data_IF_224739968696
#
_entry.id   IF_224739968696
#
_cell.length_a   1.000
_cell.length_b   1.000
_cell.length_c   1.000
_cell.angle_alpha   90.00
_cell.angle_beta   90.00
_cell.angle_gamma   90.00
#
_symmetry.space_group_name_H-M   'P 1'
#
loop_
_entity.id
_entity.type
_entity.pdbx_description
1 polymer ?
#
# COMPACT_ATOMS: atom_id res chain seq x y z
N UNK A 1 73.26 9.90 36.23
CA UNK A 1 73.58 8.85 36.96
C UNK A 1 72.25 8.93 37.53
N UNK A 2 71.47 8.17 37.57
CA UNK A 2 70.39 7.28 38.62
C UNK A 2 69.71 7.97 39.46
N UNK A 3 68.36 7.67 39.80
CA UNK A 3 67.61 6.57 39.57
C UNK A 3 66.04 6.69 39.73
N UNK A 4 65.14 6.15 39.16
CA UNK A 4 64.03 5.97 39.39
C UNK A 4 62.67 6.15 40.18
N UNK A 5 61.66 7.18 39.69
CA UNK A 5 60.01 6.98 40.98
C UNK A 5 59.83 5.78 40.98
N UNK A 6 59.72 5.24 42.21
CA UNK A 6 58.80 4.08 42.39
C UNK A 6 56.80 4.60 42.53
N UNK A 7 56.37 3.45 42.26
CA UNK A 7 54.84 3.10 42.24
C UNK A 7 54.31 3.24 43.81
N UNK A 8 52.76 3.77 43.68
CA UNK A 8 51.92 3.23 43.88
C UNK A 8 50.59 3.79 43.90
N UNK A 9 49.23 2.98 43.72
CA UNK A 9 48.01 3.31 43.69
C UNK A 9 47.17 4.56 42.89
N UNK A 10 46.11 4.30 42.40
CA UNK A 10 45.02 3.48 42.62
C UNK A 10 44.34 3.86 41.28
N UNK A 11 43.45 2.86 40.47
CA UNK A 11 42.83 2.65 39.41
C UNK A 11 41.02 3.02 39.93
N UNK A 12 40.04 3.94 39.40
CA UNK A 12 38.68 3.45 39.47
C UNK A 12 38.05 2.32 38.62
N UNK A 13 37.54 0.88 39.42
CA UNK A 13 36.93 0.46 39.15
C UNK A 13 35.77 0.33 37.48
N UNK A 14 35.98 -0.83 36.83
CA UNK A 14 35.03 -1.29 35.78
C UNK A 14 33.54 -1.51 36.67
N UNK A 15 32.92 -1.27 36.00
CA UNK A 15 31.21 -1.03 36.29
C UNK A 15 30.49 -1.93 34.80
N UNK A 16 30.32 -3.33 34.93
CA UNK A 16 29.59 -4.16 34.62
C UNK A 16 28.08 -4.13 35.05
N UNK A 17 27.11 -4.05 33.88
CA UNK A 17 26.21 -3.91 34.03
C UNK A 17 25.70 -5.59 34.07
N UNK A 18 23.99 -5.55 34.60
CA UNK A 18 23.91 -7.27 34.51
C UNK A 18 23.26 -7.84 33.61
N UNK A 19 23.03 -9.17 33.65
CA UNK A 19 22.75 -10.16 32.83
C UNK A 19 21.15 -10.04 32.55
N UNK A 20 20.73 -9.57 31.63
CA UNK A 20 19.11 -9.69 31.80
C UNK A 20 18.87 -11.23 31.06
N UNK A 21 18.14 -11.77 31.50
CA UNK A 21 17.51 -13.48 31.53
C UNK A 21 17.44 -13.75 29.83
N UNK A 22 17.67 -14.79 29.36
CA UNK A 22 17.03 -15.78 28.22
C UNK A 22 15.68 -16.13 28.31
N UNK A 23 15.11 -16.63 27.57
CA UNK A 23 14.16 -17.10 26.86
C UNK A 23 13.64 -17.33 25.40
N UNK A 24 13.86 -18.51 24.91
CA UNK A 24 12.99 -19.04 23.60
C UNK A 24 13.29 -18.54 22.40
N UNK A 25 14.69 -19.69 21.51
CA UNK A 25 14.14 -20.53 21.88
C UNK A 25 13.68 -21.12 20.13
N UNK A 26 14.35 -21.22 19.24
CA UNK A 26 14.36 -22.64 18.11
C UNK A 26 15.24 -22.39 16.63
N UNK A 27 15.99 -22.69 16.67
CA UNK A 27 16.38 -23.62 15.47
C UNK A 27 18.15 -24.62 15.21
N UNK A 28 18.39 -25.29 14.79
CA UNK A 28 19.00 -26.47 14.54
C UNK A 28 21.00 -25.37 14.57
N UNK A 29 21.51 -26.42 14.94
CA UNK A 29 22.57 -26.70 15.12
C UNK A 29 23.49 -26.87 13.45
N UNK A 30 24.44 -25.87 13.20
CA UNK A 30 25.42 -26.52 11.69
C UNK A 30 26.57 -26.33 12.41
N UNK A 31 27.36 -27.45 12.52
CA UNK A 31 28.89 -27.85 13.02
C UNK A 31 29.92 -26.83 13.25
N UNK A 32 30.73 -26.63 13.56
CA UNK A 32 32.19 -26.81 13.11
C UNK A 32 33.02 -25.47 13.04
N UNK A 33 32.11 -24.36 12.59
CA UNK A 33 33.25 -23.20 12.58
C UNK A 33 33.36 -22.41 13.17
N UNK A 34 35.03 -22.76 14.09
CA UNK A 34 35.65 -21.88 14.78
C UNK A 34 34.95 -20.72 14.28
N UNK A 35 34.62 -20.05 15.39
CA UNK A 35 34.06 -18.60 15.30
C UNK A 35 35.52 -17.69 15.75
N UNK A 36 36.05 -17.51 14.19
CA UNK A 36 37.40 -17.31 14.12
C UNK A 36 37.07 -15.91 14.16
N UNK A 37 37.68 -14.93 14.87
CA UNK A 37 37.69 -13.54 15.00
C UNK A 37 38.24 -13.08 13.59
N UNK A 38 37.51 -12.24 13.13
CA UNK A 38 37.11 -11.84 11.82
C UNK A 38 37.59 -9.87 12.03
N UNK A 39 37.85 -9.27 10.66
CA UNK A 39 38.18 -7.73 10.48
C UNK A 39 36.62 -7.49 10.16
N UNK A 40 36.18 -6.13 10.60
CA UNK A 40 35.30 -5.34 9.99
C UNK A 40 36.02 -4.60 9.89
N UNK A 41 35.34 -3.56 8.64
CA UNK A 41 36.03 -2.09 8.33
C UNK A 41 35.20 -1.23 7.35
N UNK A 42 34.80 -0.80 7.44
CA UNK A 42 33.87 0.87 7.37
C UNK A 42 34.61 1.07 5.57
N UNK A 43 34.01 0.86 5.13
CA UNK A 43 34.20 1.15 3.54
C UNK A 43 34.52 2.70 3.30
N UNK A 44 34.36 3.59 3.81
CA UNK A 44 34.24 4.72 4.15
C UNK A 44 35.21 5.61 5.10
N UNK A 45 35.18 5.61 6.29
CA UNK A 45 36.40 6.19 7.27
C UNK A 45 37.08 5.34 7.67
N UNK A 46 37.09 3.84 7.01
CA UNK A 46 38.64 2.57 7.45
C UNK A 46 38.71 2.75 8.74
N UNK A 47 37.50 2.66 9.46
CA UNK A 47 37.59 2.46 11.36
C UNK A 47 37.30 0.72 10.43
N UNK A 48 38.37 0.33 11.51
CA UNK A 48 38.38 -1.29 11.82
C UNK A 48 38.31 -1.59 13.11
N UNK A 49 37.31 -2.34 13.08
CA UNK A 49 36.95 -3.54 14.91
C UNK A 49 37.33 -5.02 14.40
N UNK A 50 37.08 -5.88 15.29
CA UNK A 50 37.61 -7.16 15.59
C UNK A 50 36.89 -7.89 16.56
N UNK A 51 36.18 -8.92 15.95
CA UNK A 51 35.22 -9.77 16.57
C UNK A 51 34.62 -10.84 15.68
N UNK A 52 33.88 -11.99 16.26
CA UNK A 52 33.42 -12.94 15.82
C UNK A 52 32.01 -12.40 15.01
N UNK A 53 31.54 -11.08 15.44
CA UNK A 53 30.02 -10.72 14.22
C UNK A 53 30.25 -9.32 14.47
N UNK A 54 29.62 -9.02 13.25
CA UNK A 54 29.26 -7.71 13.09
C UNK A 54 29.03 -6.83 13.96
N UNK A 55 30.05 -5.36 14.43
CA UNK A 55 29.97 -4.52 15.81
C UNK A 55 28.60 -4.31 16.04
N UNK A 56 28.03 -3.74 17.35
CA UNK A 56 26.86 -3.28 17.14
C UNK A 56 26.54 -1.69 16.71
N UNK A 57 25.79 -1.37 16.18
CA UNK A 57 25.66 0.02 15.42
C UNK A 57 26.06 -0.12 14.32
N UNK A 58 26.83 -1.01 13.67
CA UNK A 58 27.35 -1.11 12.29
C UNK A 58 25.62 -1.28 11.27
N UNK A 59 26.21 -1.20 10.25
CA UNK A 59 24.99 -0.93 8.94
C UNK A 59 26.07 -2.03 8.36
N UNK A 60 24.86 -2.94 7.12
CA UNK A 60 25.05 -3.71 6.42
C UNK A 60 24.21 -3.11 4.48
N UNK A 61 25.36 -3.09 4.10
CA UNK A 61 24.41 -2.99 2.58
C UNK A 61 24.81 -3.74 1.53
N UNK A 62 23.34 -4.37 1.53
CA UNK A 62 23.45 -5.24 0.40
C UNK A 62 22.38 -5.13 -0.60
N UNK A 63 22.88 -5.93 -1.78
CA UNK A 63 22.03 -5.99 -3.37
C UNK A 63 21.54 -6.87 -3.75
N UNK A 64 19.98 -7.11 -3.60
CA UNK A 64 19.57 -8.19 -3.99
C UNK A 64 19.85 -8.04 -5.50
N UNK A 65 20.24 -9.27 -5.94
CA UNK A 65 20.04 -9.47 -7.34
C UNK A 65 19.14 -9.90 -8.34
N UNK A 66 17.70 -9.45 -7.62
CA UNK A 66 16.48 -10.09 -8.40
C UNK A 66 16.28 -11.69 -8.20
N UNK A 67 15.19 -12.59 -8.13
CA UNK A 67 15.17 -13.46 -7.84
C UNK A 67 15.49 -14.49 -7.16
N UNK A 68 15.74 -15.75 -7.24
CA UNK A 68 16.47 -16.94 -6.03
C UNK A 68 17.73 -16.46 -5.65
N UNK A 69 18.59 -15.85 -6.09
CA UNK A 69 20.14 -15.30 -6.12
C UNK A 69 20.71 -14.98 -4.68
N UNK A 70 21.91 -15.41 -4.09
CA UNK A 70 22.29 -15.04 -3.31
C UNK A 70 22.51 -13.21 -3.06
N UNK A 71 21.85 -12.67 -1.50
CA UNK A 71 22.12 -11.37 -1.96
C UNK A 71 24.10 -11.01 -1.87
N UNK A 72 24.56 -9.57 -2.47
CA UNK A 72 25.71 -9.15 -2.97
C UNK A 72 26.08 -8.23 -2.19
N UNK A 73 27.21 -8.38 -1.13
CA UNK A 73 27.21 -7.67 0.01
C UNK A 73 28.01 -6.63 -0.48
N UNK A 74 27.39 -5.28 -0.40
CA UNK A 74 28.34 -3.88 -1.15
C UNK A 74 29.46 -3.29 -0.27
N UNK A 75 29.12 -3.53 0.97
CA UNK A 75 29.91 -2.73 2.25
C UNK A 75 29.21 -2.94 3.88
N UNK A 76 30.20 -2.85 4.30
CA UNK A 76 30.01 -1.94 6.24
C UNK A 76 29.89 -0.80 6.11
N UNK A 77 29.57 -0.23 7.55
CA UNK A 77 29.25 1.33 7.65
C UNK A 77 29.42 1.52 9.44
N UNK A 78 30.21 2.38 9.76
CA UNK A 78 29.90 2.20 11.13
C UNK A 78 29.28 3.41 12.09
N UNK A 79 28.27 4.02 11.07
CA UNK A 79 27.44 4.69 11.24
C UNK A 79 26.86 5.00 10.08
N UNK A 80 25.77 5.57 10.66
CA UNK A 80 24.70 6.19 9.57
C UNK A 80 25.01 7.27 9.22
N UNK A 81 25.40 8.06 9.36
CA UNK A 81 26.33 8.74 8.13
C UNK A 81 27.50 8.33 7.53
N UNK A 82 28.08 7.27 7.53
CA UNK A 82 28.84 6.11 6.67
C UNK A 82 27.76 5.94 5.68
N UNK A 83 27.03 5.53 5.86
CA UNK A 83 26.34 4.61 5.26
C UNK A 83 25.45 5.98 4.28
N UNK A 84 25.21 7.09 4.67
CA UNK A 84 24.62 7.86 3.73
C UNK A 84 25.62 8.78 2.38
N UNK A 85 26.83 9.03 3.58
CA UNK A 85 27.69 9.21 2.56
C UNK A 85 28.45 8.34 1.50
N UNK A 86 28.05 7.08 1.90
CA UNK A 86 28.07 5.53 0.95
C UNK A 86 27.10 5.52 -0.37
N UNK A 87 26.16 6.15 -0.17
CA UNK A 87 25.02 5.92 -0.80
C UNK A 87 25.15 7.13 -1.98
N UNK A 88 25.76 8.57 -1.39
CA UNK A 88 26.46 9.36 -2.62
C UNK A 88 27.30 9.22 -2.88
N UNK A 89 28.63 8.59 -2.95
CA UNK A 89 29.22 7.73 -3.96
C UNK A 89 28.47 6.59 -5.00
N UNK A 90 27.72 6.11 -4.78
CA UNK A 90 27.03 5.54 -5.28
C UNK A 90 26.45 5.70 -6.57
N UNK A 91 25.22 7.31 -6.15
CA UNK A 91 24.92 7.96 -7.06
C UNK A 91 25.58 8.44 -8.10
N UNK A 92 26.71 9.00 -7.34
CA UNK A 92 28.26 9.49 -8.19
C UNK A 92 28.82 8.68 -9.45
N UNK A 93 28.78 7.45 -8.55
CA UNK A 93 29.52 6.35 -9.47
C UNK A 93 28.08 5.87 -10.15
N UNK A 94 27.18 5.77 -10.35
CA UNK A 94 26.10 5.28 -11.49
C UNK A 94 25.81 6.53 -12.26
N UNK A 95 25.78 7.65 -11.57
CA UNK A 95 25.96 9.23 -13.35
C UNK A 95 26.87 9.06 -13.85
N UNK A 96 28.52 8.63 -13.00
CA UNK A 96 29.48 8.20 -14.39
C UNK A 96 29.43 6.99 -15.03
N UNK A 97 29.23 6.10 -14.64
CA UNK A 97 28.42 4.57 -15.38
C UNK A 97 28.06 5.47 -16.36
N UNK A 98 26.50 6.01 -15.60
CA UNK A 98 25.59 6.70 -16.94
C UNK A 98 26.24 6.92 -18.03
N UNK A 99 26.92 7.85 -17.87
CA UNK A 99 27.67 8.92 -18.61
C UNK A 99 28.67 7.78 -19.79
N UNK A 100 29.64 7.26 -19.12
CA UNK A 100 30.07 6.15 -20.03
C UNK A 100 29.75 4.88 -20.92
N UNK A 101 28.59 4.67 -20.80
CA UNK A 101 27.71 3.81 -21.44
C UNK A 101 26.62 4.29 -22.06
N UNK A 102 26.72 5.21 -21.94
CA UNK A 102 25.30 6.45 -22.71
C UNK A 102 23.74 5.76 -22.22
N UNK A 103 24.01 5.47 -20.83
CA UNK A 103 22.71 5.04 -20.80
C UNK A 103 22.05 6.21 -20.08
N UNK A 104 20.84 6.03 -19.65
CA UNK A 104 19.58 7.56 -19.25
C UNK A 104 20.35 7.47 -17.77
N UNK A 105 20.53 8.50 -17.64
CA UNK A 105 20.82 9.01 -15.87
C UNK A 105 19.73 9.03 -14.94
N UNK A 106 19.84 8.74 -14.02
CA UNK A 106 18.72 9.06 -12.67
C UNK A 106 17.48 10.11 -13.27
N UNK A 107 18.65 11.46 -13.80
CA UNK A 107 18.21 12.64 -13.70
C UNK A 107 16.99 12.66 -15.41
N UNK A 108 17.82 11.95 -15.69
CA UNK A 108 17.10 11.52 -17.69
C UNK A 108 15.89 10.72 -17.17
N UNK A 109 15.33 9.18 -15.93
CA UNK A 109 15.00 8.74 -15.82
C UNK A 109 13.52 9.98 -15.21
N UNK A 110 13.82 10.38 -14.11
CA UNK A 110 13.02 11.67 -13.47
C UNK A 110 12.32 12.90 -14.76
N UNK A 111 13.24 13.26 -15.51
CA UNK A 111 12.66 14.26 -16.75
C UNK A 111 11.64 13.03 -17.46
N UNK A 112 11.79 12.04 -17.96
CA UNK A 112 11.15 11.52 -18.65
C UNK A 112 9.79 10.82 -17.74
N UNK A 113 9.77 10.33 -16.68
CA UNK A 113 8.93 10.10 -15.98
C UNK A 113 7.74 11.28 -15.72
N UNK A 114 8.41 12.55 -15.82
CA UNK A 114 7.58 14.11 -15.42
C UNK A 114 6.89 14.00 -16.99
N UNK A 115 7.86 13.79 -18.00
CA UNK A 115 7.13 14.19 -19.14
C UNK A 115 6.18 13.18 -19.22
N UNK A 116 5.75 12.08 -19.03
CA UNK A 116 5.01 10.85 -18.93
C UNK A 116 3.92 11.29 -18.05
N UNK A 117 3.94 11.95 -17.22
CA UNK A 117 3.14 12.49 -15.79
C UNK A 117 2.32 13.54 -16.65
N UNK A 118 2.76 14.31 -17.34
CA UNK A 118 2.11 15.39 -18.13
C UNK A 118 1.32 15.33 -19.21
N UNK A 119 1.88 14.35 -20.30
CA UNK A 119 1.12 13.89 -21.02
C UNK A 119 -0.34 12.97 -20.46
N UNK A 120 0.21 12.34 -19.42
CA UNK A 120 -1.36 11.36 -18.67
C UNK A 120 -2.42 12.04 -18.48
N UNK A 121 -2.39 13.61 -17.72
CA UNK A 121 -2.77 14.21 -17.37
C UNK A 121 -3.33 15.02 -18.58
N UNK A 122 -2.58 15.20 -19.11
CA UNK A 122 -3.59 15.69 -20.70
C UNK A 122 -4.89 14.26 -21.27
N UNK A 123 -4.47 13.12 -21.23
CA UNK A 123 -5.34 12.22 -22.12
C UNK A 123 -6.26 12.12 -21.05
N UNK A 124 -6.41 12.34 -19.84
CA UNK A 124 -7.20 11.85 -18.65
C UNK A 124 -8.23 13.09 -18.55
N UNK A 125 -7.75 14.34 -18.90
CA UNK A 125 -8.88 15.43 -18.65
C UNK A 125 -9.16 15.50 -20.26
N UNK A 126 -8.87 15.00 -21.28
CA UNK A 126 -9.89 14.46 -22.35
C UNK A 126 -10.82 13.32 -22.32
N UNK A 127 -10.74 12.34 -21.06
CA UNK A 127 -11.66 11.69 -20.95
C UNK A 127 -10.97 10.26 -21.19
N UNK A 128 -9.48 9.99 -21.52
CA UNK A 128 -8.99 8.84 -21.78
C UNK A 128 -9.57 8.32 -19.97
N UNK A 129 -9.79 7.03 -20.15
CA UNK A 129 -9.47 6.16 -19.31
C UNK A 129 -8.14 5.60 -18.42
N UNK A 130 -7.44 5.80 -17.23
CA UNK A 130 -5.98 5.31 -16.65
C UNK A 130 -5.78 4.07 -17.70
N UNK A 131 -6.39 3.20 -18.07
CA UNK A 131 -5.83 2.13 -18.88
C UNK A 131 -5.65 2.40 -20.41
N UNK A 132 -6.07 3.18 -20.71
CA UNK A 132 -5.68 3.85 -21.98
C UNK A 132 -4.85 4.49 -22.06
N UNK A 133 -4.72 5.51 -21.08
CA UNK A 133 -3.68 6.41 -21.03
C UNK A 133 -2.23 5.47 -20.66
N UNK A 134 -2.11 4.17 -19.26
CA UNK A 134 -0.98 3.67 -19.85
C UNK A 134 -0.58 2.80 -20.79
N UNK A 135 -1.67 2.09 -21.14
CA UNK A 135 -1.28 1.70 -22.72
C UNK A 135 -0.68 2.48 -24.01
N UNK A 136 -1.26 3.84 -23.97
CA UNK A 136 -0.69 5.26 -24.91
C UNK A 136 0.64 5.15 -24.68
N UNK A 137 1.01 5.37 -23.41
CA UNK A 137 2.27 5.89 -22.79
C UNK A 137 3.68 4.36 -23.01
N UNK A 138 2.87 3.25 -22.97
CA UNK A 138 3.34 1.88 -22.44
C UNK A 138 3.90 1.90 -22.18
N UNK A 139 3.26 2.17 -20.34
CA UNK A 139 3.59 2.34 -18.90
C UNK A 139 2.55 1.69 -18.56
N UNK A 140 3.53 0.48 -17.39
CA UNK A 140 2.37 -0.51 -16.16
C UNK A 140 1.05 0.30 -15.76
N UNK A 141 0.07 0.16 -15.86
CA UNK A 141 -1.14 0.91 -15.40
C UNK A 141 -1.18 1.53 -13.74
N UNK A 142 -0.29 -0.02 -13.03
CA UNK A 142 0.05 0.13 -11.72
C UNK A 142 1.03 1.65 -11.09
N UNK A 143 2.00 1.54 -12.24
CA UNK A 143 3.32 2.22 -12.37
C UNK A 143 2.57 3.57 -12.33
N UNK A 144 1.83 4.00 -13.74
CA UNK A 144 1.23 5.10 -13.81
C UNK A 144 -0.10 5.67 -12.74
N UNK A 145 -0.43 4.82 -12.29
CA UNK A 145 -1.04 5.52 -11.26
C UNK A 145 -0.02 5.51 -9.95
N UNK A 146 0.47 5.42 -9.57
CA UNK A 146 1.65 5.47 -8.76
C UNK A 146 1.91 6.95 -8.72
N UNK A 147 2.63 7.16 -10.21
CA UNK A 147 3.04 8.01 -10.83
C UNK A 147 1.92 9.33 -10.34
N UNK A 148 0.97 9.29 -10.88
CA UNK A 148 -0.01 10.34 -10.70
C UNK A 148 -0.11 10.50 -9.57
N UNK A 149 -0.44 9.88 -8.42
CA UNK A 149 -0.60 9.83 -6.88
C UNK A 149 0.54 10.51 -6.39
N UNK A 150 1.77 10.38 -6.70
CA UNK A 150 2.99 10.87 -6.31
C UNK A 150 3.15 12.61 -6.47
N UNK A 151 2.23 12.83 -8.07
CA UNK A 151 2.65 14.05 -8.44
C UNK A 151 0.70 14.59 -8.34
N UNK A 152 0.81 14.02 -7.14
CA UNK A 152 -0.55 14.75 -6.32
C UNK A 152 -1.85 15.16 -6.93
N UNK A 153 -1.82 14.20 -8.29
CA UNK A 153 -3.28 14.12 -9.26
C UNK A 153 -4.06 13.12 -8.56
N UNK A 154 -5.35 14.00 -7.94
CA UNK A 154 -6.28 12.99 -7.81
C UNK A 154 -7.42 12.40 -9.27
N UNK A 155 -6.84 11.31 -9.36
CA UNK A 155 -7.84 10.44 -10.22
C UNK A 155 -9.26 10.49 -10.06
N UNK A 156 -9.70 11.04 -10.02
CA UNK A 156 -11.02 10.89 -9.42
C UNK A 156 -11.78 9.62 -10.77
N UNK A 157 -12.77 8.53 -9.85
CA UNK A 157 -13.08 8.00 -11.02
C UNK A 157 -13.70 8.40 -11.59
N UNK A 158 -14.22 9.48 -12.60
CA UNK A 158 -15.36 10.51 -12.97
C UNK A 158 -15.72 9.39 -14.20
N UNK A 159 -14.60 8.95 -15.15
CA UNK A 159 -14.75 8.58 -16.70
C UNK A 159 -16.26 7.72 -16.30
N UNK A 160 -15.53 6.33 -15.90
CA UNK A 160 -16.25 5.02 -16.01
C UNK A 160 -17.72 4.95 -15.00
N UNK A 161 -17.41 5.36 -13.57
CA UNK A 161 -18.41 5.72 -13.02
C UNK A 161 -19.77 7.11 -13.43
N UNK A 162 -19.18 7.73 -14.60
CA UNK A 162 -19.96 8.87 -15.31
C UNK A 162 -20.94 8.19 -16.19
N UNK A 163 -19.84 7.15 -17.26
CA UNK A 163 -20.51 6.39 -18.26
C UNK A 163 -21.40 5.80 -17.78
N UNK A 164 -21.55 4.88 -16.78
CA UNK A 164 -22.12 3.84 -16.13
C UNK A 164 -23.40 4.40 -15.27
N UNK A 165 -23.12 5.77 -14.72
CA UNK A 165 -23.98 6.59 -14.33
C UNK A 165 -25.09 7.29 -15.17
N UNK A 166 -24.41 7.56 -16.85
CA UNK A 166 -25.36 8.10 -17.37
C UNK A 166 -26.36 7.05 -17.95
N UNK A 167 -25.56 5.76 -18.30
CA UNK A 167 -26.45 4.53 -18.87
C UNK A 167 -27.36 4.62 -17.64
N UNK A 168 -26.98 4.24 -16.38
CA UNK A 168 -27.81 3.94 -15.45
C UNK A 168 -28.97 5.25 -15.07
N UNK A 169 -28.53 6.01 -15.40
CA UNK A 169 -29.66 7.55 -15.28
C UNK A 169 -30.78 7.68 -16.08
N UNK A 170 -29.64 7.27 -17.55
CA UNK A 170 -30.59 7.10 -18.58
C UNK A 170 -31.99 5.78 -18.57
N UNK A 171 -31.44 4.66 -17.74
CA UNK A 171 -32.20 3.62 -17.39
C UNK A 171 -33.30 4.06 -16.38
N UNK A 172 -32.83 5.03 -15.89
CA UNK A 172 -33.56 5.03 -14.22
C UNK A 172 -34.66 6.45 -14.79
N UNK A 173 -34.54 7.46 -15.04
CA UNK A 173 -34.92 8.61 -15.74
C UNK A 173 -36.39 8.17 -16.37
N UNK A 174 -35.84 6.99 -17.48
CA UNK A 174 -36.68 6.25 -18.65
C UNK A 174 -37.75 5.81 -17.39
N UNK A 175 -37.66 5.59 -16.46
CA UNK A 175 -38.08 3.99 -15.05
C UNK A 175 -38.85 5.04 -14.18
N UNK A 176 -38.57 6.28 -13.54
CA UNK A 176 -39.41 6.35 -12.36
C UNK A 176 -38.33 7.97 -11.89
N UNK A 177 -39.41 9.12 -12.21
CA UNK A 177 -39.15 10.52 -11.90
C UNK A 177 -38.95 10.88 -10.10
N UNK A 178 -38.01 10.26 -9.85
CA UNK A 178 -37.48 10.84 -8.48
C UNK A 178 -35.96 11.04 -8.74
N UNK A 179 -35.48 12.25 -8.60
CA UNK A 179 -33.79 12.82 -8.21
C UNK A 179 -33.09 12.57 -6.85
N UNK A 180 -32.38 11.68 -6.88
CA UNK A 180 -31.70 11.27 -5.88
C UNK A 180 -30.19 11.91 -6.59
N UNK A 181 -29.50 12.97 -5.35
CA UNK A 181 -28.27 13.64 -4.98
C UNK A 181 -26.82 12.69 -5.01
N UNK A 182 -26.02 12.98 -5.56
CA UNK A 182 -24.77 12.35 -5.72
C UNK A 182 -24.01 12.30 -4.96
N UNK A 183 -24.33 12.09 -3.28
CA UNK A 183 -22.86 12.31 -2.50
C UNK A 183 -23.06 11.31 -1.20
N UNK A 184 -23.90 10.41 -1.67
CA UNK A 184 -23.77 9.21 -0.37
C UNK A 184 -23.92 7.94 -0.88
N UNK A 185 -22.54 7.05 -1.16
CA UNK A 185 -22.72 5.61 -1.36
C UNK A 185 -24.15 4.57 -0.61
N UNK A 186 -24.75 3.99 -1.59
CA UNK A 186 -26.16 3.19 -0.60
C UNK A 186 -25.64 2.01 1.03
N UNK A 187 -24.48 1.71 0.29
CA UNK A 187 -24.17 0.87 1.36
C UNK A 187 -23.26 1.30 2.48
N UNK A 188 -22.86 2.46 2.38
CA UNK A 188 -22.48 3.90 3.41
C UNK A 188 -23.52 4.12 4.47
N UNK A 189 -24.80 4.54 3.42
CA UNK A 189 -26.06 4.83 4.14
C UNK A 189 -26.14 4.37 5.41
N UNK A 190 -26.45 2.96 4.59
CA UNK A 190 -27.30 1.53 5.46
C UNK A 190 -26.76 1.54 6.81
N UNK A 191 -25.17 1.63 6.52
CA UNK A 191 -24.51 0.88 7.52
C UNK A 191 -24.08 2.22 9.12
N UNK A 192 -24.84 3.99 8.20
CA UNK A 192 -24.20 4.49 9.15
C UNK A 192 -25.76 4.52 9.67
N UNK A 193 -27.03 4.04 9.60
CA UNK A 193 -28.55 4.03 9.63
C UNK A 193 -28.42 2.75 10.84
N UNK A 194 -27.47 1.60 10.35
CA UNK A 194 -27.41 0.72 11.80
C UNK A 194 -26.43 1.39 12.85
N UNK A 195 -25.46 2.28 12.61
CA UNK A 195 -25.25 2.87 13.76
C UNK A 195 -25.89 3.81 14.36
N UNK A 196 -26.87 4.46 13.98
CA UNK A 196 -28.02 5.34 14.36
C UNK A 196 -29.20 4.56 15.41
N UNK A 197 -28.46 3.10 15.36
CA UNK A 197 -29.54 1.86 15.48
C UNK A 197 -30.99 2.32 14.89
N UNK A 198 -31.55 2.95 13.89
CA UNK A 198 -32.61 2.89 12.99
C UNK A 198 -32.69 1.72 12.73
N UNK A 199 -32.23 0.84 12.15
CA UNK A 199 -32.23 -0.53 11.51
C UNK A 199 -30.75 -1.94 11.83
N UNK A 200 -31.94 -3.19 12.26
CA UNK A 200 -30.75 -3.86 12.54
C UNK A 200 -29.44 -3.83 11.83
N UNK A 201 -28.46 -4.87 12.07
CA UNK A 201 -27.13 -5.15 11.34
C UNK A 201 -27.72 -6.20 10.14
N UNK A 202 -27.00 -5.53 9.16
CA UNK A 202 -27.83 -6.53 7.59
C UNK A 202 -26.84 -7.90 7.43
N UNK A 203 -27.72 -8.33 7.06
CA UNK A 203 -27.64 -9.97 6.69
C UNK A 203 -27.21 -9.19 5.10
N UNK A 204 -26.40 -10.01 4.57
CA UNK A 204 -25.96 -10.29 3.16
C UNK A 204 -25.54 -11.52 2.74
N UNK A 205 -26.46 -11.71 1.52
CA UNK A 205 -25.83 -13.20 1.05
C UNK A 205 -25.44 -12.59 -0.25
N UNK A 206 -24.86 -13.33 -1.21
CA UNK A 206 -24.02 -13.18 -2.58
C UNK A 206 -23.92 -14.47 -2.95
N UNK A 207 -24.85 -14.41 -4.48
CA UNK A 207 -24.45 -15.45 -5.18
C UNK A 207 -23.77 -15.18 -6.22
N UNK A 208 -23.49 -16.12 -7.42
CA UNK A 208 -22.82 -16.53 -8.33
C UNK A 208 -23.74 -17.00 -9.61
N UNK A 209 -23.63 -16.89 -10.76
CA UNK A 209 -24.24 -17.38 -12.12
C UNK A 209 -23.13 -16.84 -12.63
N UNK A 210 -23.34 -17.78 -14.26
CA UNK A 210 -22.74 -17.22 -15.59
C UNK A 210 -21.46 -18.11 -15.47
N UNK A 211 -20.53 -17.75 -17.11
CA UNK A 211 -19.75 -18.13 -17.21
C UNK A 211 -18.68 -17.54 -16.76
N UNK A 212 -17.38 -17.96 -16.47
CA UNK A 212 -16.03 -17.24 -15.67
C UNK A 212 -15.70 -15.86 -16.78
N UNK A 213 -15.66 -15.94 -17.27
CA UNK A 213 -15.80 -14.52 -18.38
C UNK A 213 -16.56 -13.86 -18.18
N UNK A 214 -17.75 -14.07 -17.64
CA UNK A 214 -18.77 -13.25 -17.77
C UNK A 214 -19.86 -13.43 -16.57
N UNK A 215 -18.98 -13.31 -15.08
CA UNK A 215 -19.97 -14.19 -13.86
C UNK A 215 -21.08 -12.88 -13.67
N UNK A 216 -22.27 -13.23 -13.22
CA UNK A 216 -23.12 -12.38 -12.95
C UNK A 216 -23.42 -12.50 -11.31
N UNK A 217 -22.96 -11.23 -10.34
CA UNK A 217 -23.61 -11.63 -9.34
C UNK A 217 -24.73 -10.98 -8.63
N UNK A 218 -25.12 -11.97 -7.94
CA UNK A 218 -26.77 -11.20 -6.59
C UNK A 218 -26.35 -11.25 -5.70
N UNK A 219 -26.55 -10.44 -4.88
CA UNK A 219 -26.30 -9.83 -3.97
C UNK A 219 -28.16 -9.62 -3.13
N UNK A 220 -28.27 -9.87 -2.10
CA UNK A 220 -29.60 -10.10 -1.35
C UNK A 220 -28.67 -9.26 -0.15
N UNK A 221 -29.90 -7.82 0.42
CA UNK A 221 -30.09 -7.60 1.95
C UNK A 221 -31.27 -7.76 2.58
N UNK A 222 -30.74 -7.92 3.56
CA UNK A 222 -32.20 -7.88 4.89
C UNK A 222 -31.80 -7.18 5.83
N UNK A 223 -32.61 -7.27 6.54
CA UNK A 223 -32.74 -5.89 7.81
C UNK A 223 -34.00 -5.99 8.35
N UNK A 224 -34.25 -5.82 9.86
CA UNK A 224 -35.56 -5.16 10.53
C UNK A 224 -34.92 -3.62 10.52
N UNK A 225 -36.16 -2.67 10.23
CA UNK A 225 -36.24 -1.71 10.43
C UNK A 225 -36.92 -1.25 11.59
N UNK A 226 -36.68 -1.06 12.46
CA UNK A 226 -37.14 -0.41 14.28
C UNK A 226 -38.59 0.03 13.75
N UNK A 227 -38.71 0.96 12.91
CA UNK A 227 -40.29 1.33 12.97
C UNK A 227 -41.04 0.60 11.86
N UNK A 228 -40.72 -0.74 11.32
CA UNK A 228 -41.47 -1.15 10.04
C UNK A 228 -42.14 -2.55 10.40
N UNK A 229 -42.00 -2.99 11.84
CA UNK A 229 -42.00 -4.11 12.63
C UNK A 229 -42.28 -5.82 11.54
N UNK A 230 -41.55 -5.64 10.22
CA UNK A 230 -41.23 -6.90 9.84
C UNK A 230 -39.83 -6.55 9.33
N UNK A 231 -39.20 -8.17 8.42
CA UNK A 231 -38.23 -7.92 8.02
C UNK A 231 -38.50 -7.43 6.74
N UNK A 232 -37.58 -6.47 6.48
CA UNK A 232 -37.16 -5.95 4.49
C UNK A 232 -36.05 -6.53 4.17
N UNK A 233 -36.37 -7.01 2.76
CA UNK A 233 -35.26 -6.95 1.84
C UNK A 233 -35.65 -6.88 0.57
N UNK A 234 -33.79 -6.67 0.28
CA UNK A 234 -33.72 -6.38 -1.04
C UNK A 234 -32.48 -6.71 -1.80
N UNK A 235 -33.09 -7.19 -3.08
CA UNK A 235 -31.79 -8.11 -4.10
C UNK A 235 -31.36 -7.08 -5.47
N UNK A 236 -30.13 -7.03 -5.51
CA UNK A 236 -29.64 -6.38 -6.74
C UNK A 236 -27.94 -7.04 -7.52
N UNK A 237 -28.32 -7.21 -9.09
CA UNK A 237 -27.22 -7.91 -9.66
C UNK A 237 -25.96 -6.88 -10.23
N UNK A 238 -25.24 -7.67 -10.56
CA UNK A 238 -23.94 -6.78 -11.57
C UNK A 238 -22.73 -7.97 -11.98
N UNK A 239 -22.04 -7.29 -12.88
CA UNK A 239 -20.98 -7.95 -13.06
C UNK A 239 -19.81 -8.01 -12.12
N UNK A 240 -19.90 -7.59 -10.97
CA UNK A 240 -18.96 -7.71 -9.35
C UNK A 240 -19.83 -8.08 -8.14
N UNK A 241 -19.27 -8.29 -7.30
CA UNK A 241 -19.42 -8.11 -5.97
C UNK A 241 -20.06 -7.11 -5.45
N UNK A 242 -19.55 -6.07 -5.65
CA UNK A 242 -19.08 -4.62 -5.17
C UNK A 242 -20.36 -4.26 -5.79
N UNK A 243 -20.79 -3.94 -7.30
CA UNK A 243 -21.93 -3.85 -7.96
C UNK A 243 -22.88 -4.16 -7.73
N UNK A 244 -23.24 -5.29 -7.34
CA UNK A 244 -24.70 -5.97 -6.97
C UNK A 244 -24.71 -5.65 -5.53
N UNK A 245 -24.00 -5.69 -4.45
CA UNK A 245 -23.79 -5.06 -3.20
C UNK A 245 -24.71 -3.55 -2.98
N UNK A 246 -24.05 -2.70 -4.08
CA UNK A 246 -24.82 -1.51 -4.28
C UNK A 246 -25.95 -1.00 -4.54
N UNK A 247 -25.94 -2.36 -5.90
CA UNK A 247 -28.21 -1.85 -6.43
C UNK A 247 -28.70 -2.75 -4.99
N UNK A 248 -28.47 -3.57 -4.57
CA UNK A 248 -28.86 -4.40 -3.53
C UNK A 248 -29.12 -3.64 -2.60
N UNK A 249 -28.12 -2.67 -1.97
CA UNK A 249 -28.41 -1.34 -0.78
C UNK A 249 -29.29 -0.49 -1.36
N UNK A 250 -29.08 -0.11 -2.20
CA UNK A 250 -30.20 1.23 -2.78
C UNK A 250 -31.32 0.54 -3.16
N UNK A 251 -31.75 -0.35 -3.57
CA UNK A 251 -33.20 -1.28 -3.41
C UNK A 251 -33.55 -1.38 -2.13
N UNK A 252 -32.97 -1.15 -1.04
CA UNK A 252 -33.28 -1.75 0.24
C UNK A 252 -33.37 -0.27 0.91
N UNK A 253 -32.78 0.65 0.54
CA UNK A 253 -33.03 2.38 0.89
C UNK A 253 -34.26 2.49 0.44
N UNK A 254 -34.97 2.09 -0.52
CA UNK A 254 -35.97 2.51 -1.50
C UNK A 254 -37.16 1.69 -0.61
N UNK A 255 -36.67 0.55 -0.68
CA UNK A 255 -37.73 -0.43 0.42
C UNK A 255 -38.20 0.15 2.21
N UNK A 256 -37.00 0.15 2.87
CA UNK A 256 -36.81 0.63 4.22
C UNK A 256 -37.80 2.64 4.26
N UNK A 257 -37.21 3.42 2.88
CA UNK A 257 -37.74 4.62 2.53
C UNK A 257 -39.75 4.58 2.42
N UNK A 258 -40.38 3.33 1.83
CA UNK A 258 -41.49 3.43 1.50
C UNK A 258 -42.00 2.74 2.61
N UNK A 259 -41.21 1.77 3.23
CA UNK A 259 -41.51 1.81 4.45
C UNK A 259 -41.80 2.04 5.65
N UNK A 260 -41.28 3.60 5.96
CA UNK A 260 -41.16 4.62 6.95
C UNK A 260 -42.20 5.70 6.38
N UNK A 261 -42.90 5.82 5.27
CA UNK A 261 -43.81 6.37 5.06
C UNK A 261 -44.84 6.19 4.47
N UNK A 262 -45.30 4.72 4.93
CA UNK A 262 -46.58 4.03 5.00
C UNK A 262 -47.31 4.10 6.40
N UNK A 263 -48.43 5.25 6.16
CA UNK A 263 -49.09 5.65 7.23
C UNK A 263 -49.73 3.88 8.08
N UNK A 264 -49.95 3.81 9.30
CA UNK A 264 -50.63 2.92 9.88
C UNK A 264 -52.33 2.74 9.46
N UNK A 265 -52.59 1.55 9.56
CA UNK A 265 -53.57 1.38 9.39
C UNK A 265 -55.09 2.39 10.22
N UNK A 266 -55.80 2.46 10.27
CA UNK A 266 -56.86 3.64 11.19
C UNK A 266 -57.55 2.11 11.96
#
# INVERSE_FOLDING_TARGET
MTEHPDRDGTRPSDAHPPPSRARGGLAATRSGHQESERSFFCRVCHRSERGIWVPAGWYLLERAPGGRGRHIRLGLYCSVTCLVQAGQMLEEGAAAHARRTNLPSEEDRRRERQRVVTVAQTLLAGGASIRQAAEQLAVPTFTLKTWLKEAGIRIEHAAAEQEAARIAVATSAAATGARLTTEQHPVSLLNEWVQQERITPLEWTVTTSGPGHAPLFTATVATHPVNAGHRVTATGSGPSKAIARTAAAAALLEEVGAAAFADPPV
#
